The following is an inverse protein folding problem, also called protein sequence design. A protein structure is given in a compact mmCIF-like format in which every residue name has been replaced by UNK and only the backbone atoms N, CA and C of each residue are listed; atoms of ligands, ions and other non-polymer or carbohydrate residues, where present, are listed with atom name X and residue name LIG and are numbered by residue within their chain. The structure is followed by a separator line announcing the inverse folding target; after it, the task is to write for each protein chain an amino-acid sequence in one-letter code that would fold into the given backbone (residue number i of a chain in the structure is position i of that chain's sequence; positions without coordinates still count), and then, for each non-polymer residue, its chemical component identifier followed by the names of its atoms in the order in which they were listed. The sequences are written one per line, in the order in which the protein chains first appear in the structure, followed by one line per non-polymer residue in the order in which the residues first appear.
data_IF_805939983962
#
_entry.id   IF_805939983962
#
_cell.length_a   1.000
_cell.length_b   1.000
_cell.length_c   1.000
_cell.angle_alpha   90.00
_cell.angle_beta   90.00
_cell.angle_gamma   90.00
#
_symmetry.space_group_name_H-M   'P 1'
#
loop_
_entity.id
_entity.type
_entity.pdbx_description
1 polymer ?
#
# COMPACT_ATOMS: atom_id res chain seq x y z
N UNK A 1 12.34 5.77 -34.04
CA UNK A 1 11.82 5.12 -33.36
C UNK A 1 12.36 4.36 -32.17
N UNK A 2 12.00 5.44 -31.16
CA UNK A 2 12.45 5.04 -29.92
C UNK A 2 12.00 3.49 -29.33
N UNK A 3 12.79 2.82 -28.89
CA UNK A 3 12.65 1.43 -28.28
C UNK A 3 12.67 1.98 -26.96
N UNK A 4 10.97 1.67 -26.23
CA UNK A 4 10.72 1.79 -25.33
C UNK A 4 11.15 0.79 -24.40
N UNK A 5 11.99 0.48 -23.73
CA UNK A 5 12.30 -0.76 -22.93
C UNK A 5 11.48 -0.77 -21.92
N UNK A 6 10.64 -1.60 -21.73
CA UNK A 6 9.67 -1.00 -20.02
C UNK A 6 10.72 -1.57 -19.50
N UNK A 7 10.40 -0.10 -18.26
CA UNK A 7 11.34 -0.55 -16.75
C UNK A 7 10.66 -1.28 -15.90
N UNK A 8 11.00 -2.32 -16.02
CA UNK A 8 10.88 -3.51 -14.86
C UNK A 8 11.51 -3.63 -13.59
N UNK A 9 10.22 -3.26 -13.07
CA UNK A 9 9.65 -2.57 -11.42
C UNK A 9 10.71 -3.92 -10.93
N UNK A 10 10.74 -5.16 -11.17
CA UNK A 10 11.32 -6.12 -10.15
C UNK A 10 12.89 -6.26 -9.62
N UNK A 11 13.56 -5.35 -10.11
CA UNK A 11 15.04 -5.03 -9.83
C UNK A 11 15.52 -4.21 -8.61
N UNK A 12 14.71 -3.70 -7.26
CA UNK A 12 15.40 -3.41 -6.36
C UNK A 12 15.30 -3.82 -4.84
N UNK A 13 15.91 -4.22 -4.57
CA UNK A 13 16.47 -4.87 -3.04
C UNK A 13 17.27 -5.72 -2.77
N UNK A 14 18.56 -6.02 -3.07
CA UNK A 14 19.18 -6.75 -2.22
C UNK A 14 19.33 -5.96 -0.65
N UNK A 15 19.87 -6.85 0.50
CA UNK A 15 20.81 -7.96 0.82
C UNK A 15 20.69 -8.19 2.22
N UNK A 16 19.87 -9.64 2.53
CA UNK A 16 20.88 -10.10 3.87
C UNK A 16 20.67 -11.89 3.74
N UNK A 17 21.63 -11.93 2.85
CA UNK A 17 22.66 -13.73 3.18
C UNK A 17 22.26 -14.97 2.94
N UNK A 18 22.69 -15.58 1.96
CA UNK A 18 22.77 -17.12 2.59
C UNK A 18 21.50 -17.74 1.49
N UNK A 19 21.62 -17.41 0.07
CA UNK A 19 21.14 -19.04 -0.90
C UNK A 19 21.32 -17.82 -2.27
N UNK A 20 22.31 -18.55 -3.59
CA UNK A 20 22.90 -17.86 -4.46
C UNK A 20 22.47 -18.03 -5.77
N UNK A 21 20.46 -18.51 -5.47
CA UNK A 21 19.78 -18.60 -6.43
C UNK A 21 18.30 -18.12 -6.96
N UNK A 22 17.77 -17.20 -5.94
CA UNK A 22 16.61 -16.90 -6.24
C UNK A 22 16.29 -15.18 -5.57
N UNK A 23 15.96 -14.55 -6.81
CA UNK A 23 15.88 -13.23 -6.31
C UNK A 23 14.01 -13.85 -5.93
N UNK A 24 13.30 -12.90 -4.78
CA UNK A 24 12.45 -13.02 -4.25
C UNK A 24 10.68 -12.83 -5.02
N UNK A 25 10.45 -13.84 -6.11
CA UNK A 25 9.44 -14.55 -7.20
C UNK A 25 8.31 -13.27 -6.22
N UNK A 26 7.82 -12.25 -6.89
CA UNK A 26 6.66 -11.44 -5.91
C UNK A 26 5.76 -12.81 -5.97
N UNK A 27 4.81 -12.81 -4.44
CA UNK A 27 3.48 -13.81 -4.01
C UNK A 27 2.87 -13.92 -5.27
N UNK A 28 1.94 -14.71 -5.57
CA UNK A 28 0.95 -14.84 -6.33
C UNK A 28 -0.37 -14.14 -5.83
N UNK A 29 -0.50 -13.12 -4.76
CA UNK A 29 -1.41 -12.28 -4.18
C UNK A 29 -0.72 -10.68 -4.86
N UNK A 30 -0.21 -10.52 -6.23
CA UNK A 30 0.37 -9.71 -7.01
C UNK A 30 -0.02 -10.21 -8.07
N UNK A 31 -1.75 -9.45 -8.53
CA UNK A 31 -1.96 -8.44 -8.42
C UNK A 31 -2.61 -8.35 -6.51
N UNK A 32 -3.19 -6.72 -6.52
CA UNK A 32 -3.81 -6.57 -4.86
C UNK A 32 -5.06 -7.29 -5.63
N UNK A 33 -5.59 -7.80 -4.33
CA UNK A 33 -7.42 -8.30 -3.89
C UNK A 33 -7.91 -6.98 -3.62
N UNK A 34 -9.48 -6.94 -4.42
CA UNK A 34 -10.34 -5.79 -4.20
C UNK A 34 -11.36 -6.72 -3.81
N UNK A 35 -11.83 -5.77 -3.01
CA UNK A 35 -13.88 -6.78 -2.64
C UNK A 35 -14.33 -5.45 -2.00
N UNK A 36 -15.56 -5.19 -2.14
CA UNK A 36 -17.13 -4.42 -1.86
C UNK A 36 -17.21 -4.67 -0.65
N UNK A 37 -16.95 -3.58 0.71
CA UNK A 37 -17.87 -4.12 1.56
C UNK A 37 -18.50 -2.51 2.12
N UNK A 38 -19.47 -2.72 1.96
CA UNK A 38 -20.87 -1.19 2.24
C UNK A 38 -20.66 -0.87 0.53
N UNK A 39 -20.09 0.64 0.62
CA UNK A 39 -20.01 1.80 -0.83
C UNK A 39 -18.61 1.38 -0.63
N UNK A 40 -17.54 0.68 0.30
CA UNK A 40 -15.91 0.77 0.11
C UNK A 40 -15.80 -0.06 -0.93
N UNK A 41 -14.60 -0.13 -2.03
CA UNK A 41 -13.11 -0.92 -2.35
C UNK A 41 -12.58 -1.33 -1.22
N UNK A 42 -12.21 -2.30 -0.61
CA UNK A 42 -11.12 -2.87 0.17
C UNK A 42 -10.18 -3.44 -1.04
N UNK A 43 -9.34 -2.48 -0.66
CA UNK A 43 -7.69 -2.95 -1.02
C UNK A 43 -6.57 -3.90 -0.13
N UNK A 44 -6.49 -5.25 -0.66
CA UNK A 44 -5.38 -5.96 -0.11
C UNK A 44 -4.00 -6.68 -1.15
N UNK A 45 -3.29 -7.31 -0.28
CA UNK A 45 -1.73 -7.77 -1.28
C UNK A 45 -0.24 -7.61 -0.61
N UNK A 46 0.03 -8.01 -1.13
CA UNK A 46 1.58 -7.42 -0.86
C UNK A 46 2.04 -5.91 -1.64
N UNK A 47 3.33 -5.45 -0.70
CA UNK A 47 3.87 -4.56 -0.73
C UNK A 47 5.55 -4.35 -0.80
N UNK A 48 6.29 -3.53 -0.89
CA UNK A 48 7.58 -3.52 -0.36
C UNK A 48 7.39 -2.26 0.32
N UNK A 49 7.52 -2.29 1.72
CA UNK A 49 7.73 -1.07 2.57
C UNK A 49 8.97 -0.60 2.30
N UNK A 50 9.33 1.01 2.30
CA UNK A 50 10.81 1.30 2.41
C UNK A 50 11.18 1.80 4.32
N UNK A 51 12.02 0.85 4.54
CA UNK A 51 12.64 0.76 5.85
C UNK A 51 13.02 2.41 6.22
N UNK A 52 13.04 2.79 7.09
CA UNK A 52 12.98 4.13 7.42
C UNK A 52 14.45 3.70 8.71
N UNK A 53 14.46 2.68 9.25
CA UNK A 53 15.88 2.56 10.16
C UNK A 53 16.89 2.77 9.66
N UNK A 54 17.63 2.97 8.01
CA UNK A 54 18.95 2.94 8.43
C UNK A 54 19.24 3.64 7.54
N UNK A 55 18.49 5.26 7.06
CA UNK A 55 19.45 6.60 6.58
C UNK A 55 20.25 7.01 6.98
N UNK A 56 20.56 7.16 7.99
CA UNK A 56 21.75 7.23 8.89
C UNK A 56 22.78 6.23 8.63
N UNK A 57 22.98 5.44 7.97
CA UNK A 57 24.14 4.41 7.70
C UNK A 57 24.75 4.94 6.46
N UNK A 58 24.02 5.88 5.27
CA UNK A 58 24.42 5.90 4.08
C UNK A 58 24.43 4.75 3.21
N UNK A 59 23.31 3.77 3.42
CA UNK A 59 23.14 2.65 2.51
C UNK A 59 22.02 2.24 2.10
N UNK A 60 21.74 1.93 0.45
CA UNK A 60 20.66 1.57 -0.06
C UNK A 60 19.72 1.28 0.95
N UNK A 61 18.34 2.26 0.11
CA UNK A 61 17.17 2.21 0.83
C UNK A 61 16.62 0.78 1.17
N UNK A 62 16.50 -0.30 2.29
CA UNK A 62 16.12 -1.57 2.40
C UNK A 62 14.77 -1.33 2.24
N UNK A 63 14.43 -2.65 1.37
CA UNK A 63 12.86 -2.84 1.18
C UNK A 63 12.14 -4.26 1.75
N UNK A 64 11.13 -3.99 2.37
CA UNK A 64 10.74 -5.02 3.32
C UNK A 64 9.08 -5.51 2.80
N UNK A 65 9.13 -6.90 2.12
CA UNK A 65 8.10 -7.60 1.50
C UNK A 65 6.82 -7.29 2.38
N UNK A 66 5.78 -6.69 2.89
CA UNK A 66 4.60 -7.02 3.74
C UNK A 66 3.19 -7.47 3.24
N UNK A 67 2.09 -7.77 4.09
CA UNK A 67 0.81 -7.58 3.50
C UNK A 67 0.49 -6.14 4.07
N UNK A 68 -0.40 -6.25 3.30
CA UNK A 68 -0.89 -4.60 3.68
C UNK A 68 -2.46 -5.00 2.97
N UNK A 69 -3.44 -4.90 3.94
CA UNK A 69 -4.79 -4.89 3.70
C UNK A 69 -5.73 -3.25 4.14
N UNK A 70 -7.12 -3.20 3.85
CA UNK A 70 -8.14 -2.10 4.33
C UNK A 70 -8.91 -3.24 5.29
N UNK A 71 -9.15 -3.07 6.48
CA UNK A 71 -9.89 -4.23 7.48
C UNK A 71 -11.03 -3.12 7.61
N UNK A 72 -12.23 -3.75 7.39
CA UNK A 72 -13.50 -2.99 7.90
C UNK A 72 -13.75 -3.07 9.18
N UNK A 73 -14.34 -2.23 9.67
CA UNK A 73 -14.58 -1.75 11.23
C UNK A 73 -15.40 -3.10 11.68
N UNK A 74 -14.39 -3.51 13.63
CA UNK A 74 -15.26 -4.57 14.04
C UNK A 74 -15.68 -3.79 15.03
N UNK A 75 -16.55 -4.67 16.07
CA UNK A 75 -17.04 -3.88 17.26
C UNK A 75 -16.39 -3.31 18.47
N UNK A 76 -14.95 -3.67 18.62
CA UNK A 76 -13.99 -2.99 19.10
C UNK A 76 -13.52 -1.63 18.25
N UNK A 77 -13.26 -1.38 16.90
CA UNK A 77 -13.12 -0.71 16.30
C UNK A 77 -13.80 -0.06 15.41
N UNK A 78 -14.76 0.56 15.01
CA UNK A 78 -15.12 1.18 14.26
C UNK A 78 -14.89 2.67 12.90
N UNK A 79 -13.78 1.71 12.48
CA UNK A 79 -13.13 2.04 11.99
C UNK A 79 -12.73 1.62 10.98
N UNK A 80 -12.51 1.95 9.56
CA UNK A 80 -11.47 1.44 8.19
C UNK A 80 -10.59 1.18 8.87
N UNK A 81 -9.03 0.25 8.65
CA UNK A 81 -8.49 0.44 8.80
C UNK A 81 -7.53 0.04 7.75
N UNK A 82 -6.09 0.86 7.44
CA UNK A 82 -5.26 0.06 6.38
C UNK A 82 -4.19 -0.52 7.63
N UNK A 83 -4.60 -1.58 7.68
CA UNK A 83 -3.03 -2.97 8.52
C UNK A 83 -2.11 -3.00 7.30
N UNK A 84 -1.03 -3.25 8.29
CA UNK A 84 0.45 -3.75 8.31
C UNK A 84 0.66 -5.42 8.84
N UNK A 85 0.91 -6.20 7.80
CA UNK A 85 1.24 -7.57 8.50
C UNK A 85 2.24 -8.02 7.87
N UNK A 86 2.90 -8.98 9.09
CA UNK A 86 4.14 -9.87 8.69
C UNK A 86 3.97 -10.21 7.36
N UNK A 87 3.02 -11.36 7.11
CA UNK A 87 2.21 -11.64 5.53
C UNK A 87 1.10 -12.23 6.12
N UNK A 88 0.61 -12.73 4.66
CA UNK A 88 -1.08 -12.63 4.33
C UNK A 88 -1.87 -13.86 5.43
N UNK A 89 -0.95 -14.59 6.00
CA UNK A 89 -1.21 -15.22 7.08
C UNK A 89 -2.10 -13.95 8.28
N UNK A 90 -1.47 -12.75 8.08
CA UNK A 90 -2.29 -12.41 9.62
C UNK A 90 -1.55 -12.70 11.04
N UNK A 91 -0.37 -13.62 11.25
CA UNK A 91 -0.18 -14.31 12.51
C UNK A 91 0.64 -12.78 13.42
N UNK A 92 1.20 -11.46 12.79
CA UNK A 92 1.15 -10.86 13.52
C UNK A 92 1.11 -9.20 12.62
N UNK A 93 0.71 -8.47 13.43
CA UNK A 93 0.05 -7.42 12.93
C UNK A 93 1.00 -6.08 13.69
N UNK A 94 1.54 -5.46 12.14
CA UNK A 94 3.02 -4.63 12.83
C UNK A 94 2.34 -2.95 13.27
N UNK A 95 1.40 -2.52 12.15
CA UNK A 95 0.88 -1.47 12.60
C UNK A 95 -0.56 -1.53 11.93
N UNK A 96 -1.22 0.10 12.19
CA UNK A 96 -2.35 -0.18 11.78
C UNK A 96 -2.89 1.61 11.68
N UNK A 97 -3.30 1.81 10.47
CA UNK A 97 -3.69 3.23 10.87
C UNK A 97 -5.44 3.60 10.09
N UNK A 98 -5.89 4.15 10.61
CA UNK A 98 -7.77 4.82 10.25
C UNK A 98 -7.53 5.64 8.79
N UNK A 99 -8.32 5.08 7.79
CA UNK A 99 -8.05 5.68 6.66
C UNK A 99 -8.82 7.23 6.66
N UNK A 100 -9.31 7.55 7.61
CA UNK A 100 -9.65 9.26 8.05
C UNK A 100 -8.43 9.53 8.14
N UNK A 101 -7.33 9.11 8.67
CA UNK A 101 -6.37 10.19 9.28
C UNK A 101 -5.08 10.13 7.92
N UNK A 102 -5.44 9.26 7.21
CA UNK A 102 -4.57 9.32 5.88
C UNK A 102 -4.91 10.64 4.83
N UNK A 103 -3.68 11.73 5.01
CA UNK A 103 -3.97 13.10 4.59
C UNK A 103 -3.74 13.23 3.35
N UNK A 104 -3.27 12.09 2.44
CA UNK A 104 -3.07 11.99 1.22
C UNK A 104 -2.41 10.37 0.79
N UNK A 105 -3.00 9.79 -0.67
CA UNK A 105 -1.84 9.04 -1.32
C UNK A 105 -1.86 9.51 -2.91
N UNK A 106 -0.68 9.36 -3.15
CA UNK A 106 -0.46 9.50 -4.44
C UNK A 106 0.73 8.64 -4.92
N UNK A 107 0.87 8.54 -6.80
CA UNK A 107 2.39 8.04 -6.70
C UNK A 107 3.81 8.89 -6.93
N UNK A 108 4.75 8.19 -6.77
CA UNK A 108 6.16 8.45 -6.45
C UNK A 108 6.35 8.82 -8.01
N UNK A 109 6.69 10.01 -7.77
CA UNK A 109 7.15 10.97 -9.33
C UNK A 109 8.57 10.02 -9.91
N UNK A 110 9.49 9.44 -9.19
CA UNK A 110 10.49 8.77 -9.52
C UNK A 110 10.64 7.16 -9.18
N UNK A 111 9.57 6.73 -9.05
CA UNK A 111 9.09 5.50 -9.73
C UNK A 111 7.70 5.23 -9.82
N UNK A 112 7.45 4.24 -10.82
CA UNK A 112 6.07 4.23 -11.69
C UNK A 112 5.57 3.15 -10.03
N UNK A 113 6.09 2.23 -9.82
CA UNK A 113 5.79 0.86 -9.31
C UNK A 113 5.69 1.20 -8.07
N UNK A 114 5.90 2.37 -7.37
CA UNK A 114 5.48 3.21 -6.18
C UNK A 114 4.61 4.21 -5.72
N UNK A 115 4.12 4.36 -5.03
CA UNK A 115 3.20 5.17 -4.34
C UNK A 115 3.49 5.68 -2.41
N UNK A 116 3.43 6.73 -2.28
CA UNK A 116 3.20 7.52 -1.15
C UNK A 116 2.15 7.62 -0.23
N UNK A 117 1.66 6.97 0.84
CA UNK A 117 0.56 6.84 1.69
C UNK A 117 1.25 8.06 2.78
N UNK A 118 0.53 9.44 3.06
CA UNK A 118 0.96 10.20 3.91
C UNK A 118 -0.10 10.26 5.03
N UNK A 119 0.62 10.15 6.05
CA UNK A 119 -0.31 10.19 7.72
C UNK A 119 0.47 11.55 8.74
N UNK A 120 -0.57 12.38 8.51
CA UNK A 120 -0.07 13.55 9.57
C UNK A 120 1.09 13.99 8.59
N UNK A 121 2.69 14.25 9.16
CA UNK A 121 3.68 14.47 8.89
C UNK A 121 4.59 13.92 8.64
N UNK A 122 4.21 12.34 8.33
CA UNK A 122 4.46 11.34 8.13
C UNK A 122 4.63 10.52 6.64
N UNK A 123 5.68 10.71 5.91
CA UNK A 123 5.13 10.19 4.66
C UNK A 123 5.82 8.36 4.35
N UNK A 124 4.69 7.53 3.95
CA UNK A 124 5.64 6.10 4.20
C UNK A 124 5.36 5.34 2.29
N UNK A 125 6.64 5.29 2.05
CA UNK A 125 6.82 4.64 0.87
C UNK A 125 6.83 3.35 0.47
N UNK A 126 5.81 2.85 -0.54
CA UNK A 126 5.15 1.24 -0.93
C UNK A 126 5.65 1.16 -2.38
N UNK A 127 6.07 0.16 -2.56
CA UNK A 127 6.84 -0.39 -3.88
C UNK A 127 5.66 -1.84 -4.02
N UNK A 128 4.82 -1.95 -5.37
CA UNK A 128 4.46 -2.65 -5.80
C UNK A 128 4.69 -3.30 -7.21
N UNK A 129 4.60 -4.65 -7.37
CA UNK A 129 5.12 -5.16 -8.85
C UNK A 129 5.20 -4.55 -9.90
N UNK A 130 4.14 -3.94 -9.94
CA UNK A 130 4.43 -2.90 -11.19
C UNK A 130 3.56 -1.74 -11.23
N UNK A 131 3.53 -1.25 -12.03
CA UNK A 131 2.48 0.71 -12.29
C UNK A 131 1.24 -0.07 -11.98
N UNK A 132 0.76 -0.72 -12.95
CA UNK A 132 -0.72 -1.17 -12.88
C UNK A 132 -0.98 -1.52 -11.59
N UNK A 133 -0.85 -2.12 -10.84
CA UNK A 133 -0.78 -2.80 -9.41
C UNK A 133 -0.66 -1.40 -8.44
N UNK A 134 0.06 -0.29 -8.77
CA UNK A 134 0.44 0.89 -8.01
C UNK A 134 -0.90 1.76 -8.22
N UNK A 135 -1.14 2.21 -9.26
CA UNK A 135 -2.09 2.42 -9.35
C UNK A 135 -3.94 1.94 -8.90
N UNK A 136 -4.17 0.72 -9.05
CA UNK A 136 -5.21 0.11 -8.39
C UNK A 136 -5.51 0.47 -7.09
N UNK A 137 -3.75 0.58 -6.28
CA UNK A 137 -3.71 0.50 -4.56
C UNK A 137 -4.13 2.17 -4.33
N UNK A 138 -3.59 3.08 -5.03
CA UNK A 138 -3.89 4.93 -5.25
C UNK A 138 -5.39 4.73 -5.18
N UNK A 139 -5.72 4.21 -6.39
CA UNK A 139 -6.89 4.39 -6.82
C UNK A 139 -8.22 4.08 -5.60
N UNK A 140 -7.91 2.78 -5.14
CA UNK A 140 -8.84 2.64 -4.13
C UNK A 140 -8.46 3.09 -3.14
N UNK A 141 -7.68 3.43 -2.50
CA UNK A 141 -7.12 4.26 -1.05
C UNK A 141 -7.73 5.30 -0.89
N UNK A 142 -7.80 5.92 -2.23
CA UNK A 142 -8.44 7.12 -2.71
C UNK A 142 -9.70 7.39 -2.66
N UNK A 143 -10.54 6.25 -3.47
CA UNK A 143 -11.95 6.20 -3.70
C UNK A 143 -12.39 5.95 -1.79
N UNK A 144 -11.83 5.11 -1.64
CA UNK A 144 -12.03 4.68 0.29
C UNK A 144 -12.09 6.20 0.83
N UNK A 145 -10.90 6.86 0.92
CA UNK A 145 -11.02 7.75 1.86
C UNK A 145 -12.07 8.99 1.59
N UNK A 146 -12.32 8.92 0.16
CA UNK A 146 -13.51 10.36 -0.63
C UNK A 146 -14.69 9.71 0.37
N UNK A 147 -15.62 8.67 0.09
CA UNK A 147 -16.72 8.33 0.65
C UNK A 147 -16.34 8.10 2.08
N UNK A 148 -15.56 8.03 2.77
CA UNK A 148 -15.47 8.13 4.60
C UNK A 148 -15.23 9.54 4.58
N UNK A 149 -14.70 10.52 3.92
CA UNK A 149 -14.93 11.87 3.97
C UNK A 149 -15.70 12.92 3.84
N UNK A 150 -16.68 12.37 3.03
CA UNK A 150 -18.06 13.01 2.62
C UNK A 150 -18.49 12.64 4.08
N UNK A 151 -19.27 14.09 4.48
CA UNK A 151 -19.78 14.16 5.63
C UNK A 151 -21.15 13.24 5.47
N UNK A 152 -21.83 12.87 6.63
CA UNK A 152 -23.17 12.63 6.54
C UNK A 152 -24.41 13.50 5.98
N UNK A 153 -23.87 14.23 5.76
CA UNK A 153 -24.61 15.41 5.13
C UNK A 153 -25.50 16.00 3.89
N UNK A 154 -24.95 15.18 3.34
CA UNK A 154 -25.70 14.60 1.84
C UNK A 154 -27.10 14.24 1.31
N UNK A 155 -27.66 13.74 2.66
CA UNK A 155 -29.23 13.04 2.28
C UNK A 155 -30.04 14.02 3.35
N UNK A 156 -29.60 15.07 2.78
CA UNK A 156 -30.89 15.58 3.15
C UNK A 156 -31.70 16.45 2.22
N UNK A 157 -33.06 16.14 1.89
CA UNK A 157 -34.35 16.73 1.37
C UNK A 157 -33.74 16.48 -0.33
N UNK A 158 -34.90 15.41 -0.47
CA UNK A 158 -35.82 15.63 -1.78
C UNK A 158 -37.45 15.64 -1.07
N UNK A 159 -38.18 16.48 -0.92
CA UNK A 159 -39.27 15.94 -0.66
C UNK A 159 -40.56 15.14 -1.37
#
# INVERSE_FOLDING_TARGET
MSMMFPINCCVMGGDDVDDEHQQPVWPPTSPPLTTTHGRLTLVRGYLKRKSTRNLEDGGPPRWALRWLEVDPPEEDRPEYMLSVYKTAQKSKRLNAVSLKKISSVRHDDSLPCAFVVSVGESNYTLLARDAADADTWVQSLNDARDVLNEAPGAQCVAS
#
